data_IF_639609470532
#
_entry.id   IF_639609470532
#
_cell.length_a   1.000
_cell.length_b   1.000
_cell.length_c   1.000
_cell.angle_alpha   90.00
_cell.angle_beta   90.00
_cell.angle_gamma   90.00
#
_symmetry.space_group_name_H-M   'P 1'
#
loop_
_entity.id
_entity.type
_entity.pdbx_description
1 polymer ?
#
# COMPACT_ATOMS: atom_id res chain seq x y z
N UNK A 1 -16.11 43.61 52.11
CA UNK A 1 -14.74 42.78 52.37
C UNK A 1 -15.00 41.75 51.38
N UNK A 2 -13.93 40.81 50.61
CA UNK A 2 -13.85 39.81 50.08
C UNK A 2 -15.51 38.86 49.95
N UNK A 3 -15.83 39.31 48.30
CA UNK A 3 -16.58 37.72 48.06
C UNK A 3 -15.19 37.02 47.52
N UNK A 4 -15.32 35.86 47.96
CA UNK A 4 -14.05 34.29 47.58
C UNK A 4 -14.87 33.86 46.50
N UNK A 5 -14.50 34.23 45.49
CA UNK A 5 -14.61 33.56 43.83
C UNK A 5 -13.68 32.33 43.89
N UNK A 6 -13.96 30.78 43.89
CA UNK A 6 -13.57 29.69 43.87
C UNK A 6 -13.22 29.77 42.30
N UNK A 7 -12.16 30.10 42.00
CA UNK A 7 -11.66 29.40 40.85
C UNK A 7 -11.34 28.33 40.31
N UNK A 8 -12.84 27.71 39.42
CA UNK A 8 -12.87 26.52 39.36
C UNK A 8 -11.33 26.66 38.14
N UNK A 9 -10.31 26.00 38.41
CA UNK A 9 -9.41 25.31 37.30
C UNK A 9 -9.65 24.54 36.74
N UNK A 10 -10.55 24.39 35.69
CA UNK A 10 -10.52 23.44 34.75
C UNK A 10 -9.70 23.04 33.93
N UNK A 11 -8.84 22.13 34.85
CA UNK A 11 -7.98 21.13 33.89
C UNK A 11 -8.41 20.40 32.51
N UNK A 12 -7.87 21.63 31.46
CA UNK A 12 -8.10 20.54 29.82
C UNK A 12 -7.30 19.53 29.61
N UNK A 13 -7.32 18.89 30.01
CA UNK A 13 -7.08 17.51 29.46
C UNK A 13 -6.74 17.33 28.05
N UNK A 14 -5.34 17.75 27.27
CA UNK A 14 -5.71 17.74 26.28
C UNK A 14 -5.83 16.32 25.73
N UNK A 15 -6.62 15.68 24.81
CA UNK A 15 -6.48 14.93 24.49
C UNK A 15 -5.52 14.37 23.40
N UNK A 16 -4.45 13.84 23.87
CA UNK A 16 -3.71 13.22 22.82
C UNK A 16 -3.75 12.26 22.21
N UNK A 17 -4.41 12.81 20.92
CA UNK A 17 -5.01 10.89 20.34
C UNK A 17 -4.06 10.20 20.17
N UNK A 18 -3.59 9.12 20.41
CA UNK A 18 -2.72 8.07 20.28
C UNK A 18 -3.02 8.02 18.93
N UNK A 19 -1.43 8.52 18.15
CA UNK A 19 -1.62 8.36 16.64
C UNK A 19 -1.86 6.70 16.40
N UNK A 20 -2.30 5.79 16.04
CA UNK A 20 -2.38 4.47 15.36
C UNK A 20 -1.53 4.68 14.74
N UNK A 21 -0.63 3.47 14.69
CA UNK A 21 0.84 3.36 14.00
C UNK A 21 0.62 2.31 12.74
N UNK A 22 1.40 3.53 11.99
CA UNK A 22 1.10 3.08 10.43
C UNK A 22 2.20 2.01 9.65
N UNK A 23 1.22 0.89 9.46
CA UNK A 23 1.68 -0.22 8.63
C UNK A 23 2.40 -0.04 7.50
N UNK A 24 1.91 1.27 6.91
CA UNK A 24 3.33 1.29 5.60
C UNK A 24 4.33 1.78 5.74
N UNK A 25 4.83 1.04 4.47
CA UNK A 25 6.69 1.28 3.89
C UNK A 25 7.48 0.07 3.99
N UNK A 26 8.38 0.24 3.72
CA UNK A 26 9.37 -1.04 3.60
C UNK A 26 9.82 -1.15 5.15
N UNK A 27 10.00 -2.58 4.83
CA UNK A 27 9.70 -3.61 6.26
C UNK A 27 11.17 -4.66 5.93
N UNK A 28 11.98 -4.87 6.65
CA UNK A 28 13.32 -6.22 6.26
C UNK A 28 12.78 -6.83 7.18
N UNK A 29 12.75 -7.92 6.46
CA UNK A 29 12.44 -9.66 7.08
C UNK A 29 13.44 -9.90 8.52
N UNK A 30 12.97 -10.96 9.28
CA UNK A 30 13.49 -10.85 10.27
C UNK A 30 15.12 -11.72 9.83
N UNK A 31 14.94 -12.64 9.04
CA UNK A 31 16.65 -13.02 8.75
C UNK A 31 17.20 -12.59 7.87
N UNK A 32 16.39 -11.04 7.44
CA UNK A 32 17.32 -9.90 6.57
C UNK A 32 17.97 -10.13 5.01
N UNK A 33 16.65 -11.20 4.52
CA UNK A 33 17.06 -11.71 2.99
C UNK A 33 16.02 -10.54 2.09
N UNK A 34 15.28 -10.23 2.96
CA UNK A 34 14.25 -9.47 1.58
C UNK A 34 13.65 -8.18 2.04
N UNK A 35 13.40 -6.95 1.48
CA UNK A 35 12.43 -6.30 2.33
C UNK A 35 10.51 -6.45 1.60
N UNK A 36 10.17 -5.97 2.40
CA UNK A 36 8.63 -5.86 2.00
C UNK A 36 8.23 -4.41 1.67
N UNK A 37 7.74 -4.48 0.62
CA UNK A 37 6.79 -2.98 0.94
C UNK A 37 5.56 -2.90 0.99
N UNK A 38 4.89 -2.70 2.09
CA UNK A 38 3.57 -2.83 2.20
C UNK A 38 3.02 -1.31 2.20
N UNK A 39 1.72 -1.13 1.59
CA UNK A 39 0.68 -0.21 0.98
C UNK A 39 -0.79 -0.74 1.37
N UNK A 40 -1.83 0.55 1.35
CA UNK A 40 -2.87 0.23 1.56
C UNK A 40 -3.59 0.47 -0.37
N UNK A 41 -3.90 -1.10 -0.54
CA UNK A 41 -4.67 -0.87 -2.24
C UNK A 41 -5.99 -1.59 -1.94
N UNK A 42 -7.07 -0.80 -2.62
CA UNK A 42 -8.25 -1.34 -2.69
C UNK A 42 -8.93 -1.57 -1.37
N UNK A 43 -8.74 -0.97 -0.34
CA UNK A 43 -9.20 -0.90 1.32
C UNK A 43 -8.52 -1.66 2.04
N UNK A 44 -7.57 -2.39 1.26
CA UNK A 44 -7.18 -3.65 2.25
C UNK A 44 -5.45 -3.14 2.43
N UNK A 45 -4.68 -3.61 3.52
CA UNK A 45 -3.22 -3.95 3.25
C UNK A 45 -2.45 -5.12 2.27
N UNK A 46 -1.64 -4.42 2.07
CA UNK A 46 -1.04 -5.22 1.04
C UNK A 46 0.45 -5.19 1.10
N UNK A 47 1.56 -6.17 1.01
CA UNK A 47 2.81 -6.30 0.40
C UNK A 47 3.38 -6.70 -0.18
N UNK A 48 4.57 -6.88 -0.79
CA UNK A 48 5.09 -7.35 -2.33
C UNK A 48 6.59 -7.38 -1.78
N UNK A 49 7.32 -8.31 -2.05
CA UNK A 49 8.77 -8.29 -2.28
C UNK A 49 9.48 -6.89 -2.96
N UNK A 50 10.03 -6.41 -2.44
CA UNK A 50 10.39 -4.86 -3.03
C UNK A 50 12.18 -4.86 -3.01
N UNK A 51 12.66 -5.86 -2.11
CA UNK A 51 14.39 -6.19 -2.69
C UNK A 51 14.56 -7.46 -2.15
N UNK A 52 15.70 -7.81 -2.64
CA UNK A 52 15.93 -8.91 -2.31
C UNK A 52 17.56 -9.34 -1.86
N UNK A 53 18.49 -9.26 -0.84
CA UNK A 53 19.67 -9.90 -0.81
C UNK A 53 20.37 -10.45 -1.91
N UNK A 54 19.80 -12.03 -2.41
CA UNK A 54 20.28 -12.39 -3.75
C UNK A 54 19.03 -11.87 -4.52
N UNK A 55 19.87 -11.10 -5.79
CA UNK A 55 18.34 -10.69 -6.86
C UNK A 55 18.07 -12.21 -7.61
N UNK A 56 16.87 -11.90 -8.13
CA UNK A 56 16.75 -13.05 -9.58
C UNK A 56 16.02 -14.51 -8.58
N UNK A 57 15.29 -14.68 -7.80
CA UNK A 57 14.61 -15.36 -7.20
C UNK A 57 13.44 -15.87 -8.07
N UNK A 58 12.95 -17.24 -7.89
CA UNK A 58 11.55 -17.76 -8.46
C UNK A 58 10.62 -18.31 -7.35
N UNK A 59 9.53 -18.14 -7.72
CA UNK A 59 8.40 -18.78 -7.00
C UNK A 59 8.75 -20.59 -7.14
N UNK A 60 9.85 -21.24 -6.59
CA UNK A 60 9.82 -22.83 -7.05
C UNK A 60 9.16 -23.91 -6.48
N UNK A 61 8.64 -23.08 -5.05
CA UNK A 61 8.06 -24.17 -4.27
C UNK A 61 6.87 -24.08 -4.28
N UNK A 62 6.10 -23.15 -5.18
CA UNK A 62 4.25 -23.06 -5.70
C UNK A 62 3.57 -23.75 -6.04
N UNK A 63 2.58 -24.77 -5.30
CA UNK A 63 1.91 -25.47 -5.79
C UNK A 63 1.06 -25.59 -6.83
N UNK A 64 1.18 -24.49 -7.33
CA UNK A 64 0.42 -24.21 -9.00
C UNK A 64 2.04 -24.12 -9.85
N UNK A 65 1.81 -25.02 -10.94
CA UNK A 65 2.78 -24.84 -11.64
C UNK A 65 2.85 -24.11 -12.84
N UNK A 66 2.36 -23.48 -12.79
CA UNK A 66 2.06 -21.85 -13.59
C UNK A 66 2.97 -20.73 -12.66
N UNK A 67 3.15 -20.82 -11.70
CA UNK A 67 3.33 -19.77 -10.75
C UNK A 67 4.89 -20.13 -10.24
N UNK A 68 5.30 -21.39 -10.46
CA UNK A 68 6.59 -21.77 -10.11
C UNK A 68 7.75 -21.18 -11.09
N UNK A 69 7.35 -19.96 -11.72
CA UNK A 69 8.48 -19.68 -12.84
C UNK A 69 8.20 -17.91 -12.88
N UNK A 70 7.64 -17.70 -11.40
CA UNK A 70 7.26 -15.64 -11.61
C UNK A 70 7.97 -15.88 -10.98
N UNK A 71 8.98 -14.56 -11.27
CA UNK A 71 9.98 -13.68 -10.24
C UNK A 71 9.54 -13.81 -8.64
N UNK A 72 10.23 -13.66 -8.21
CA UNK A 72 9.87 -13.38 -6.13
C UNK A 72 9.88 -11.77 -6.02
N UNK A 73 10.79 -11.03 -7.28
CA UNK A 73 10.66 -9.52 -6.58
C UNK A 73 8.79 -9.06 -7.43
N UNK A 74 8.32 -8.29 -6.61
CA UNK A 74 7.23 -7.61 -7.01
C UNK A 74 5.93 -8.78 -6.73
N UNK A 75 6.66 -9.76 -5.98
CA UNK A 75 4.97 -11.02 -5.66
C UNK A 75 4.88 -10.48 -4.62
N UNK A 76 3.16 -10.85 -4.22
CA UNK A 76 2.31 -10.79 -2.70
C UNK A 76 3.00 -11.97 -2.42
N UNK A 77 3.19 -11.23 -0.80
CA UNK A 77 3.47 -12.09 0.51
C UNK A 77 2.42 -11.22 1.55
N UNK A 78 2.09 -10.45 1.47
CA UNK A 78 0.99 -9.86 2.49
C UNK A 78 -0.33 -9.44 1.83
N UNK A 79 -1.24 -10.49 2.18
CA UNK A 79 -2.29 -10.62 0.87
C UNK A 79 -3.93 -10.31 1.61
N UNK A 80 -4.48 -9.36 1.24
CA UNK A 80 -6.13 -8.70 1.71
C UNK A 80 -5.73 -8.37 3.16
N UNK A 81 -4.74 -7.88 3.69
CA UNK A 81 -4.65 -7.60 5.49
C UNK A 81 -5.68 -6.52 5.66
N UNK A 82 -6.97 -6.92 6.29
CA UNK A 82 -8.21 -6.36 6.44
C UNK A 82 -8.02 -5.73 7.96
N UNK A 83 -8.28 -3.79 8.30
CA UNK A 83 -8.04 -3.63 9.30
C UNK A 83 -9.16 -4.16 10.00
N UNK A 84 -8.96 -4.47 11.52
CA UNK A 84 -9.62 -5.09 12.66
C UNK A 84 -10.32 -3.96 12.89
N UNK A 85 -11.40 -3.54 13.18
CA UNK A 85 -12.42 -2.42 14.03
C UNK A 85 -11.78 -2.55 15.89
N UNK A 86 -11.51 -0.83 15.68
CA UNK A 86 -11.00 -0.85 17.42
C UNK A 86 -9.66 -1.60 17.61
N UNK A 87 -8.80 -2.01 16.40
CA UNK A 87 -7.68 -2.10 17.15
C UNK A 87 -6.18 -1.92 16.23
N UNK A 88 -5.57 -1.61 16.84
CA UNK A 88 -4.21 -1.73 15.44
C UNK A 88 -3.44 -2.81 15.02
N UNK A 89 -4.38 -3.58 14.01
CA UNK A 89 -4.19 -5.08 13.72
C UNK A 89 -5.06 -4.99 12.59
N UNK A 90 -4.38 -5.78 11.69
CA UNK A 90 -4.82 -6.41 9.93
C UNK A 90 -5.00 -7.71 10.29
N UNK A 91 -6.16 -8.31 9.26
CA UNK A 91 -6.21 -9.74 9.49
C UNK A 91 -6.07 -10.23 7.85
N UNK A 92 -5.65 -10.64 7.19
CA UNK A 92 -5.28 -11.20 5.83
C UNK A 92 -4.91 -12.74 5.93
N UNK A 93 -3.66 -12.91 4.58
CA UNK A 93 -3.39 -14.17 4.89
C UNK A 93 -1.78 -13.66 4.24
N UNK A 94 -0.49 -14.44 4.50
CA UNK A 94 1.16 -14.29 4.36
C UNK A 94 1.03 -15.37 3.36
N UNK A 95 1.82 -15.40 2.14
CA UNK A 95 2.25 -16.27 1.45
C UNK A 95 3.84 -16.46 1.65
N UNK A 96 4.16 -17.89 2.28
CA UNK A 96 5.71 -18.31 2.39
C UNK A 96 6.49 -18.66 0.91
N UNK A 97 6.90 -18.20 0.44
CA UNK A 97 7.89 -18.33 -0.68
C UNK A 97 8.86 -19.68 -0.50
N UNK A 98 8.97 -20.32 1.03
CA UNK A 98 10.29 -21.43 1.21
C UNK A 98 9.51 -22.12 1.14
N UNK A 99 8.05 -22.48 1.42
CA UNK A 99 7.24 -23.75 1.83
C UNK A 99 6.23 -23.91 0.39
N UNK A 100 5.64 -22.87 -0.02
CA UNK A 100 4.68 -22.36 -0.86
C UNK A 100 3.42 -22.59 -0.52
N UNK A 101 3.39 -22.21 0.86
CA UNK A 101 2.22 -22.32 1.57
C UNK A 101 1.56 -20.93 1.89
N UNK A 102 0.25 -20.91 1.98
CA UNK A 102 -0.86 -19.58 2.24
C UNK A 102 -1.28 -20.22 4.29
N UNK A 103 -1.11 -18.93 5.02
CA UNK A 103 -1.04 -18.85 6.45
C UNK A 103 -1.98 -17.70 6.33
N UNK A 104 -3.32 -18.06 7.64
CA UNK A 104 -3.87 -16.86 8.04
C UNK A 104 -3.20 -16.31 9.39
N UNK A 105 -3.12 -14.96 9.02
CA UNK A 105 -2.55 -14.10 9.54
C UNK A 105 -2.78 -12.73 9.64
N UNK A 106 -2.20 -11.70 11.12
CA UNK A 106 -2.37 -10.97 11.53
C UNK A 106 -0.44 -9.88 11.11
N UNK A 107 -1.05 -8.82 11.06
CA UNK A 107 -0.19 -7.77 10.84
C UNK A 107 -0.56 -6.73 12.39
N UNK A 108 0.80 -6.66 13.05
CA UNK A 108 0.47 -5.44 14.33
C UNK A 108 1.60 -4.64 14.30
N UNK A 109 1.64 -3.40 14.15
CA UNK A 109 2.50 -2.36 14.28
C UNK A 109 3.17 -1.99 15.77
N UNK A 110 4.03 -2.19 15.87
CA UNK A 110 4.71 -2.43 17.50
C UNK A 110 5.77 -0.73 17.44
N UNK A 111 5.07 0.18 17.89
CA UNK A 111 5.60 1.69 18.02
C UNK A 111 5.96 1.95 16.07
N UNK A 112 7.02 3.00 15.85
CA UNK A 112 6.78 3.11 14.62
C UNK A 112 8.19 2.43 13.33
N UNK A 113 9.29 1.86 14.67
CA UNK A 113 10.43 0.90 13.88
C UNK A 113 9.71 -1.08 13.50
N UNK A 114 8.84 -0.96 13.93
CA UNK A 114 8.54 -2.68 14.04
C UNK A 114 7.19 -3.16 13.79
N UNK A 115 7.13 -4.02 12.51
CA UNK A 115 5.43 -4.74 12.25
C UNK A 115 5.97 -6.11 12.77
N UNK A 116 5.04 -6.45 13.79
CA UNK A 116 4.91 -7.98 14.10
C UNK A 116 3.66 -8.48 12.87
N UNK A 117 4.30 -10.36 12.09
CA UNK A 117 3.73 -11.01 11.64
C UNK A 117 3.14 -12.40 12.38
N UNK A 118 1.85 -12.26 12.28
CA UNK A 118 2.09 -13.72 13.44
C UNK A 118 1.14 -14.45 11.84
N UNK A 119 1.35 -15.98 11.34
CA UNK A 119 0.87 -16.91 11.18
C UNK A 119 0.08 -17.93 11.60
N UNK A 120 -0.78 -18.25 11.61
CA UNK A 120 -1.03 -19.64 12.08
C UNK A 120 -1.40 -20.79 11.02
N UNK A 121 -1.00 -22.43 11.14
CA UNK A 121 -1.55 -22.76 10.33
C UNK A 121 -3.21 -23.72 11.28
N UNK A 122 -4.37 -23.56 10.70
CA UNK A 122 -5.26 -24.35 10.86
C UNK A 122 -6.17 -23.71 12.09
N UNK A 123 -5.27 -22.13 12.45
CA UNK A 123 -5.63 -21.69 13.91
C UNK A 123 -5.28 -22.01 14.83
N UNK A 124 -4.39 -22.82 15.07
CA UNK A 124 -3.79 -23.46 16.61
C UNK A 124 -2.57 -23.13 16.76
N UNK A 125 -1.49 -23.57 15.03
CA UNK A 125 0.07 -23.80 15.09
C UNK A 125 0.39 -22.40 14.86
N UNK A 126 0.56 -21.74 15.82
CA UNK A 126 1.10 -20.12 15.40
C UNK A 126 2.77 -19.56 15.52
N UNK A 127 3.04 -19.62 14.65
CA UNK A 127 4.53 -18.86 14.63
C UNK A 127 4.17 -17.48 14.12
N UNK A 128 5.57 -16.82 14.41
CA UNK A 128 5.87 -15.39 13.95
C UNK A 128 7.15 -14.78 13.70
N UNK A 129 7.39 -13.36 13.09
CA UNK A 129 8.11 -12.72 12.71
C UNK A 129 8.03 -11.23 13.29
N UNK A 130 9.38 -10.40 13.45
CA UNK A 130 9.11 -9.07 13.81
C UNK A 130 9.92 -8.11 12.75
N UNK A 131 9.33 -7.54 11.69
CA UNK A 131 9.89 -7.22 10.63
C UNK A 131 10.34 -5.54 11.46
N UNK A 132 11.60 -5.20 10.98
CA UNK A 132 12.15 -3.88 11.02
C UNK A 132 12.07 -2.98 10.34
N UNK A 133 11.36 -1.39 10.17
CA UNK A 133 11.66 -0.12 9.30
C UNK A 133 13.07 0.03 9.22
N UNK A 134 12.85 0.27 7.20
CA UNK A 134 13.86 0.69 6.55
C UNK A 134 14.10 1.78 6.98
N UNK A 135 15.15 2.71 6.49
CA UNK A 135 14.74 4.10 7.12
C UNK A 135 15.08 5.25 5.85
N UNK A 136 14.51 6.19 5.88
CA UNK A 136 13.36 6.71 5.26
C UNK A 136 13.49 7.47 3.49
N UNK A 137 12.44 7.45 2.87
CA UNK A 137 11.67 6.65 2.30
C UNK A 137 11.83 6.24 0.52
N UNK A 138 11.44 5.27 0.27
CA UNK A 138 11.33 5.04 -1.58
C UNK A 138 9.84 5.56 -1.42
N UNK A 139 9.73 6.11 -2.24
CA UNK A 139 8.51 7.39 -2.64
C UNK A 139 7.25 6.71 -2.04
N UNK A 140 6.56 7.19 -1.03
CA UNK A 140 5.35 6.63 -0.90
C UNK A 140 4.65 6.45 -2.42
N UNK A 141 4.18 5.38 -2.40
CA UNK A 141 3.33 4.57 -3.57
C UNK A 141 2.03 6.21 -3.55
N UNK A 142 1.68 6.72 -4.43
CA UNK A 142 0.44 7.42 -4.05
C UNK A 142 -0.74 7.29 -3.44
N UNK A 143 -1.02 6.01 -3.20
CA UNK A 143 -1.91 5.57 -2.57
C UNK A 143 -1.58 5.32 -1.18
N UNK A 144 -0.75 5.29 -0.44
CA UNK A 144 -0.16 5.83 0.60
C UNK A 144 -0.20 7.29 1.52
N UNK A 145 -0.78 7.97 0.41
CA UNK A 145 -0.20 9.35 0.54
C UNK A 145 -2.56 9.42 0.89
N UNK A 146 -3.17 8.75 0.35
CA UNK A 146 -4.93 9.06 0.36
C UNK A 146 -4.90 8.57 1.49
N UNK A 147 -4.61 7.45 1.60
CA UNK A 147 -4.76 6.72 3.11
C UNK A 147 -4.21 7.80 4.40
N UNK A 148 -3.49 8.94 4.64
CA UNK A 148 -3.54 10.08 5.29
C UNK A 148 -4.54 10.72 5.52
N UNK A 149 -4.93 10.95 4.53
CA UNK A 149 -5.86 12.37 4.25
C UNK A 149 -7.38 12.56 3.77
N UNK A 150 -8.45 12.00 4.75
CA UNK A 150 -9.66 11.58 4.50
C UNK A 150 -9.98 12.95 5.05
N UNK A 151 -10.17 13.64 5.35
CA UNK A 151 -11.20 14.73 5.80
C UNK A 151 -12.47 14.60 5.15
N UNK A 152 -13.88 14.52 6.10
CA UNK A 152 -15.22 14.16 5.52
C UNK A 152 -15.88 15.57 4.77
N UNK A 153 -16.96 14.82 3.76
CA UNK A 153 -17.00 16.09 2.30
C UNK A 153 -17.66 17.14 3.02
N UNK A 154 -18.19 17.88 2.15
CA UNK A 154 -18.90 18.74 1.55
C UNK A 154 -18.73 19.91 1.05
N UNK A 155 -19.57 21.05 0.69
CA UNK A 155 -20.22 20.84 -1.27
C UNK A 155 -19.23 22.27 -2.19
N UNK A 156 -19.17 21.95 -3.07
CA UNK A 156 -19.79 23.22 -4.51
C UNK A 156 -19.51 24.36 -3.77
N UNK A 157 -18.71 25.24 -4.67
CA UNK A 157 -18.63 26.37 -5.48
C UNK A 157 -18.14 26.63 -6.84
N UNK A 158 -18.78 27.38 -7.27
CA UNK A 158 -18.73 27.07 -8.99
C UNK A 158 -17.85 27.75 -9.52
N UNK A 159 -17.79 27.48 -11.07
CA UNK A 159 -17.08 28.35 -11.63
C UNK A 159 -18.26 28.71 -12.60
N UNK A 160 -18.21 30.25 -13.09
CA UNK A 160 -18.59 30.64 -14.23
C UNK A 160 -18.93 30.41 -15.33
N UNK A 161 -19.72 30.04 -16.50
CA UNK A 161 -19.53 29.68 -17.76
C UNK A 161 -19.07 30.98 -18.68
N UNK A 162 -18.47 31.38 -19.70
CA UNK A 162 -18.64 32.68 -20.99
C UNK A 162 -18.28 31.47 -21.91
N UNK A 163 -19.37 31.69 -23.08
CA UNK A 163 -19.39 30.74 -24.23
C UNK A 163 -19.44 32.10 -25.37
N UNK A 164 -18.84 31.10 -26.41
CA UNK A 164 -18.55 31.58 -27.43
C UNK A 164 -18.92 29.96 -28.57
N UNK A 165 -20.11 29.20 -29.17
CA UNK A 165 -20.61 29.50 -30.35
C UNK A 165 -20.43 29.32 -31.79
N UNK A 166 -20.66 28.47 -32.73
CA UNK A 166 -20.81 27.79 -33.91
C UNK A 166 -19.60 28.48 -34.96
N UNK A 167 -19.91 27.54 -36.25
CA UNK A 167 -20.47 26.87 -36.63
C UNK A 167 -19.62 26.40 -38.13
N UNK A 168 -19.81 24.69 -38.46
CA UNK A 168 -19.79 24.76 -40.18
C UNK A 168 -19.06 24.86 -41.09
N UNK A 169 -18.37 23.56 -41.73
CA UNK A 169 -18.74 23.18 -43.38
C UNK A 169 -17.91 22.73 -44.08
N UNK A 170 -18.00 21.89 -44.61
CA UNK A 170 -17.05 21.78 -45.94
C UNK A 170 -15.98 21.08 -46.52
N UNK A 171 -15.84 19.78 -47.36
CA UNK A 171 -14.76 18.76 -47.83
C UNK A 171 -14.18 19.43 -48.92
N UNK A 172 -13.29 18.57 -49.32
CA UNK A 172 -12.91 17.35 -50.04
C UNK A 172 -11.34 16.76 -50.01
N UNK A 173 -11.37 15.45 -50.01
CA UNK A 173 -10.12 14.38 -50.75
C UNK A 173 -8.42 14.83 -50.48
N UNK A 174 -8.12 13.36 -50.64
CA UNK A 174 -7.08 13.12 -50.87
C UNK A 174 -5.97 12.34 -49.75
N UNK A 175 -5.74 11.08 -49.95
CA UNK A 175 -4.31 10.71 -49.57
C UNK A 175 -3.76 10.32 -48.30
N UNK A 176 -3.80 8.59 -48.10
CA UNK A 176 -2.57 7.75 -47.80
C UNK A 176 -2.33 8.07 -45.79
N UNK A 177 -2.29 7.54 -45.09
CA UNK A 177 -1.57 6.85 -43.94
C UNK A 177 -0.34 6.63 -44.44
N UNK A 178 1.15 7.17 -43.53
CA UNK A 178 1.28 6.20 -42.67
C UNK A 178 1.57 7.19 -41.05
N UNK A 179 0.92 6.28 -40.32
CA UNK A 179 0.88 6.54 -38.75
C UNK A 179 2.25 6.69 -37.98
N UNK A 180 2.69 7.81 -37.31
CA UNK A 180 3.71 7.87 -36.61
C UNK A 180 3.21 7.29 -34.93
N UNK A 181 4.23 6.09 -34.41
CA UNK A 181 4.04 5.45 -33.31
C UNK A 181 4.00 6.45 -32.25
N UNK A 182 3.23 6.37 -31.62
CA UNK A 182 3.14 6.85 -29.98
C UNK A 182 4.19 6.26 -28.76
N UNK A 183 5.47 6.53 -29.07
CA UNK A 183 6.37 6.10 -28.17
C UNK A 183 5.64 7.10 -26.67
N UNK A 184 6.10 5.63 -25.91
CA UNK A 184 5.72 5.67 -24.31
C UNK A 184 6.66 6.82 -24.15
N UNK A 185 5.63 8.00 -23.10
CA UNK A 185 6.75 8.50 -22.45
C UNK A 185 6.53 7.79 -20.67
N UNK A 186 7.50 7.21 -20.85
CA UNK A 186 7.75 6.30 -19.36
C UNK A 186 8.47 7.63 -18.99
N UNK A 187 8.10 8.08 -17.94
CA UNK A 187 8.39 9.48 -16.89
C UNK A 187 9.31 8.56 -15.81
N UNK A 188 10.51 8.42 -15.84
CA UNK A 188 11.45 8.26 -14.84
C UNK A 188 10.90 7.35 -13.85
N UNK A 189 11.64 5.87 -14.21
CA UNK A 189 11.76 4.86 -13.21
C UNK A 189 13.00 5.38 -12.50
N UNK A 190 12.82 5.50 -11.35
CA UNK A 190 13.79 6.05 -10.27
C UNK A 190 14.42 4.29 -10.31
N UNK A 191 15.65 4.52 -10.36
CA UNK A 191 17.09 3.49 -10.42
C UNK A 191 17.23 2.94 -9.13
N UNK A 192 16.58 3.09 -7.91
CA UNK A 192 16.67 2.43 -6.68
C UNK A 192 15.14 2.14 -6.25
N UNK A 193 14.44 2.04 -7.27
CA UNK A 193 13.16 1.13 -6.82
C UNK A 193 12.64 0.33 -8.34
N UNK A 194 13.12 -1.12 -7.70
CA UNK A 194 12.19 -1.68 -9.35
C UNK A 194 11.00 -2.78 -8.97
N UNK A 195 10.38 -2.12 -8.22
CA UNK A 195 8.76 -2.26 -8.07
C UNK A 195 7.76 -1.46 -8.11
N UNK A 196 8.23 -0.11 -7.86
CA UNK A 196 7.76 1.19 -7.87
C UNK A 196 6.06 0.82 -7.03
N UNK A 197 4.98 1.67 -7.66
CA UNK A 197 3.72 1.33 -6.99
C UNK A 197 3.06 -0.37 -7.18
N UNK A 198 2.65 -0.31 -5.87
CA UNK A 198 2.50 -2.18 -5.61
C UNK A 198 1.25 -1.75 -5.79
N UNK A 199 -0.15 -1.20 -5.75
CA UNK A 199 -1.04 -1.25 -5.88
C UNK A 199 -1.33 -1.75 -7.79
N UNK A 200 -0.54 -0.75 -8.91
CA UNK A 200 -0.72 -1.56 -10.08
C UNK A 200 0.32 -2.58 -10.29
N UNK A 201 0.12 -3.24 -9.49
CA UNK A 201 0.71 -4.85 -9.58
C UNK A 201 -0.41 -5.62 -9.97
N UNK A 202 -0.28 -6.82 -11.46
CA UNK A 202 -1.58 -6.95 -11.75
C UNK A 202 -2.16 -7.79 -10.45
N UNK A 203 -1.37 -8.74 -10.12
CA UNK A 203 -1.82 -9.55 -9.04
C UNK A 203 -2.91 -8.98 -7.65
N UNK A 204 -2.43 -7.20 -7.62
CA UNK A 204 -3.54 -6.51 -6.36
C UNK A 204 -4.51 -5.82 -7.41
N UNK A 205 -4.12 -5.39 -8.12
CA UNK A 205 -5.08 -4.54 -9.37
C UNK A 205 -6.25 -5.08 -9.45
N UNK A 206 -6.05 -6.49 -9.75
CA UNK A 206 -7.30 -7.40 -10.26
C UNK A 206 -8.02 -7.90 -9.08
N UNK A 207 -7.49 -8.17 -7.72
CA UNK A 207 -8.24 -8.08 -6.97
C UNK A 207 -9.25 -7.33 -6.22
N UNK A 208 -10.60 -7.39 -6.93
CA UNK A 208 -11.91 -6.44 -6.55
C UNK A 208 -12.40 -7.67 -5.62
N UNK A 209 -13.30 -6.62 -4.56
CA UNK A 209 -13.59 -7.49 -3.41
C UNK A 209 -15.77 -7.99 -4.13
#
# INVERSE_FOLDING_TARGET
MRILLYSLIMLASGLASAKAADPTGDWRVADGVANIRVAQCNGSMWGVVAWEKEPGGRDTNNPDVSKKNRPTLGMPILIDMKKKPGADQWEGQVYNAKDGQLYSSTITPIGTEQLEIRGCVLGFLCGGETWTRVAPPIPSSPANSMAKGAPKSAPNSAVPAKSAVAAKNAATTGVAMPGPKAGKKTTNAQAGDPVGDICLLGDIAGFSH
#
